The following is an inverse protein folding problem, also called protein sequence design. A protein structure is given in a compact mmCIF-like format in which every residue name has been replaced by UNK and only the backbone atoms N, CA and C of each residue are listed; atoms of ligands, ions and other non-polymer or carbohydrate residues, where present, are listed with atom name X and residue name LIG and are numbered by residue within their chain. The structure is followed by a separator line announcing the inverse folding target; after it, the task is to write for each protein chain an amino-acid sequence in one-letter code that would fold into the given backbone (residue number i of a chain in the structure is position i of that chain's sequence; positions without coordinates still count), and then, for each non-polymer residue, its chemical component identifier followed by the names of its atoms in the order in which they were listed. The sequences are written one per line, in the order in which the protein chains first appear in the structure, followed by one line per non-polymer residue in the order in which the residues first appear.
data_IF_465839016590
#
_entry.id   IF_465839016590
#
_cell.length_a   1.000
_cell.length_b   1.000
_cell.length_c   1.000
_cell.angle_alpha   90.00
_cell.angle_beta   90.00
_cell.angle_gamma   90.00
#
_symmetry.space_group_name_H-M   'P 1'
#
loop_
_entity.id
_entity.type
_entity.pdbx_description
1 polymer ?
#
# COMPACT_ATOMS: atom_id res chain seq x y z
N UNK A 1 -24.89 7.41 15.85
CA UNK A 1 -25.67 7.45 14.33
C UNK A 1 -25.13 8.34 13.54
N UNK A 2 -24.14 7.78 12.59
CA UNK A 2 -23.82 8.42 11.44
C UNK A 2 -23.90 7.30 10.39
N UNK A 3 -24.79 8.04 9.14
CA UNK A 3 -24.52 6.56 8.17
C UNK A 3 -23.15 6.26 7.55
N UNK A 4 -22.60 4.86 7.83
CA UNK A 4 -21.67 4.08 6.94
C UNK A 4 -22.71 4.34 5.67
N UNK A 5 -22.37 4.95 4.01
CA UNK A 5 -22.29 4.65 2.87
C UNK A 5 -22.23 3.03 2.90
N UNK A 6 -23.45 2.47 2.37
CA UNK A 6 -23.82 0.86 1.92
C UNK A 6 -22.83 0.38 0.86
N UNK A 7 -22.28 0.05 0.51
CA UNK A 7 -21.26 -0.91 -0.07
C UNK A 7 -22.14 -1.44 -0.92
N UNK A 8 -22.64 -0.52 -1.99
CA UNK A 8 -23.39 -1.14 -2.84
C UNK A 8 -22.95 -2.78 -3.84
N UNK A 9 -23.56 -3.81 -2.90
CA UNK A 9 -22.93 -4.89 -3.68
C UNK A 9 -23.65 -5.23 -5.45
N UNK A 10 -23.32 -4.91 -5.87
CA UNK A 10 -23.60 -4.32 -7.34
C UNK A 10 -24.21 -6.15 -7.43
N UNK A 11 -25.54 -6.24 -7.87
CA UNK A 11 -26.37 -7.04 -8.48
C UNK A 11 -25.76 -8.15 -9.58
N UNK A 12 -25.13 -9.14 -9.69
CA UNK A 12 -24.53 -10.21 -10.92
C UNK A 12 -25.93 -10.10 -11.93
N UNK A 13 -25.60 -8.99 -12.55
CA UNK A 13 -26.19 -9.24 -13.82
C UNK A 13 -25.58 -10.49 -14.79
N UNK A 14 -26.65 -11.20 -15.17
CA UNK A 14 -26.21 -12.45 -16.26
C UNK A 14 -25.43 -11.94 -17.21
N UNK A 15 -24.30 -11.68 -17.45
CA UNK A 15 -23.11 -12.13 -17.98
C UNK A 15 -23.59 -12.84 -19.53
N UNK A 16 -24.18 -12.18 -20.95
CA UNK A 16 -23.99 -12.89 -22.40
C UNK A 16 -22.36 -13.24 -22.57
N UNK A 17 -22.33 -14.25 -22.68
CA UNK A 17 -20.91 -14.66 -23.62
C UNK A 17 -19.51 -13.65 -24.14
N UNK A 18 -19.53 -13.06 -23.03
CA UNK A 18 -17.91 -12.19 -23.17
C UNK A 18 -17.14 -12.77 -22.42
N UNK A 19 -15.77 -13.29 -22.85
CA UNK A 19 -14.66 -13.71 -22.33
C UNK A 19 -14.43 -13.69 -20.99
N UNK A 20 -13.95 -14.52 -20.15
CA UNK A 20 -13.64 -13.86 -18.61
C UNK A 20 -12.83 -12.64 -18.82
N UNK A 21 -13.13 -11.21 -18.30
CA UNK A 21 -12.40 -10.32 -18.11
C UNK A 21 -12.08 -10.29 -16.65
N UNK A 22 -10.09 -10.42 -16.81
CA UNK A 22 -9.31 -10.56 -15.57
C UNK A 22 -10.02 -9.71 -14.41
N UNK A 23 -9.70 -10.14 -13.14
CA UNK A 23 -10.10 -8.93 -12.32
C UNK A 23 -8.35 -8.41 -11.39
N UNK A 24 -8.87 -7.44 -10.97
CA UNK A 24 -6.94 -6.93 -10.14
C UNK A 24 -8.16 -6.22 -8.93
N UNK A 25 -7.27 -6.88 -7.73
CA UNK A 25 -7.02 -6.93 -6.36
C UNK A 25 -6.03 -5.61 -5.77
N UNK A 26 -6.10 -4.86 -5.18
CA UNK A 26 -4.49 -4.44 -5.11
C UNK A 26 -4.70 -4.36 -3.47
N UNK A 27 -3.58 -5.07 -2.74
CA UNK A 27 -3.82 -5.93 -1.70
C UNK A 27 -2.63 -5.34 -0.51
N UNK A 28 -2.81 -4.47 0.88
CA UNK A 28 -2.24 -3.97 1.40
C UNK A 28 -1.79 -5.94 2.37
N UNK A 29 -0.93 -5.72 2.65
CA UNK A 29 0.16 -6.86 3.04
C UNK A 29 0.33 -6.88 4.61
N UNK A 30 0.13 -5.75 4.92
CA UNK A 30 0.54 -5.43 6.52
C UNK A 30 1.78 -5.37 6.45
N UNK A 31 2.69 -5.03 7.67
CA UNK A 31 3.91 -4.29 8.05
C UNK A 31 4.79 -5.30 8.01
N UNK A 32 4.53 -6.30 7.44
CA UNK A 32 5.61 -8.15 7.42
C UNK A 32 4.97 -9.36 7.88
N UNK A 33 4.84 -9.33 8.95
CA UNK A 33 3.90 -10.26 9.84
C UNK A 33 2.42 -10.98 9.17
N UNK A 34 2.90 -12.40 8.86
CA UNK A 34 1.67 -12.84 8.32
C UNK A 34 0.27 -12.73 9.17
N UNK A 35 0.31 -12.63 10.46
CA UNK A 35 -0.75 -12.72 11.35
C UNK A 35 -1.47 -11.35 11.43
N UNK A 36 -0.57 -10.24 10.29
CA UNK A 36 -0.98 -9.03 10.19
C UNK A 36 -1.72 -8.35 9.16
N UNK A 37 -2.22 -9.38 7.98
CA UNK A 37 -3.07 -9.73 6.90
C UNK A 37 -4.20 -9.57 7.51
N UNK A 38 -5.07 -8.73 6.77
CA UNK A 38 -6.96 -8.75 6.69
C UNK A 38 -7.10 -10.49 6.23
N UNK A 39 -8.42 -10.77 6.82
CA UNK A 39 -9.18 -12.07 6.23
C UNK A 39 -9.24 -12.07 5.03
N UNK A 40 -9.36 -10.35 4.34
CA UNK A 40 -9.78 -10.38 2.95
C UNK A 40 -8.64 -10.31 2.32
N UNK A 41 -7.40 -9.84 2.89
CA UNK A 41 -5.82 -9.90 1.87
C UNK A 41 -5.48 -11.53 1.72
N UNK A 42 -5.86 -12.09 2.86
CA UNK A 42 -5.79 -14.03 2.57
C UNK A 42 -6.56 -14.45 1.78
N UNK A 43 -7.77 -14.39 1.72
CA UNK A 43 -8.34 -14.93 0.76
C UNK A 43 -8.30 -14.13 -0.89
N UNK A 44 -7.92 -12.90 -1.22
CA UNK A 44 -7.49 -12.74 -2.20
C UNK A 44 -5.85 -13.35 -2.82
N UNK A 45 -5.13 -13.78 -1.68
CA UNK A 45 -4.03 -14.38 -1.97
C UNK A 45 -4.00 -16.03 -2.41
N UNK A 46 -5.20 -16.48 -1.54
CA UNK A 46 -5.53 -17.89 -2.28
C UNK A 46 -5.69 -18.00 -3.28
N UNK A 47 -6.49 -17.26 -4.11
CA UNK A 47 -7.49 -17.51 -5.32
C UNK A 47 -6.85 -16.29 -6.29
N UNK A 48 -5.75 -16.09 -6.27
CA UNK A 48 -4.74 -15.07 -7.12
C UNK A 48 -4.50 -16.31 -8.45
N UNK A 49 -4.23 -15.87 -9.42
CA UNK A 49 -3.44 -16.87 -10.94
C UNK A 49 -2.00 -15.60 -10.77
N UNK A 50 -1.89 -14.46 -10.62
CA UNK A 50 -0.60 -13.60 -10.77
C UNK A 50 -1.03 -12.70 -9.21
N UNK A 51 0.45 -12.85 -9.02
CA UNK A 51 1.01 -11.97 -7.97
C UNK A 51 2.02 -11.34 -8.23
N UNK A 52 1.72 -10.01 -7.91
CA UNK A 52 2.90 -8.72 -8.27
C UNK A 52 3.27 -8.26 -7.22
N UNK A 53 4.21 -8.17 -6.90
CA UNK A 53 4.69 -7.74 -5.12
C UNK A 53 5.77 -6.77 -5.33
N UNK A 54 5.36 -5.81 -3.99
CA UNK A 54 6.78 -5.36 -3.61
C UNK A 54 7.94 -5.96 -3.03
N UNK A 55 9.46 -5.16 -3.03
CA UNK A 55 10.22 -6.01 -2.62
C UNK A 55 10.16 -6.06 -0.81
N UNK A 56 9.38 -5.22 -0.17
CA UNK A 56 9.29 -5.25 1.06
C UNK A 56 7.84 -6.20 1.35
N UNK A 57 7.24 -6.84 0.99
CA UNK A 57 6.67 -8.05 1.36
C UNK A 57 7.56 -9.28 1.68
N UNK A 58 7.37 -9.82 2.91
CA UNK A 58 7.83 -10.70 3.43
C UNK A 58 7.82 -12.43 2.78
N UNK A 59 8.58 -13.40 2.75
CA UNK A 59 8.09 -14.23 1.81
C UNK A 59 7.11 -15.45 2.82
N UNK A 60 6.96 -15.15 3.85
CA UNK A 60 5.85 -16.10 4.44
C UNK A 60 4.31 -15.42 4.44
N UNK A 61 4.48 -13.94 4.13
CA UNK A 61 3.62 -13.47 3.29
C UNK A 61 2.92 -14.19 1.76
N UNK A 62 4.14 -14.53 1.12
CA UNK A 62 4.04 -14.95 0.04
C UNK A 62 3.48 -16.31 -0.38
N UNK A 63 3.94 -17.00 0.53
CA UNK A 63 3.77 -18.69 0.90
C UNK A 63 2.07 -18.92 0.89
N UNK A 64 1.32 -17.57 1.20
CA UNK A 64 -0.07 -17.54 1.74
C UNK A 64 -0.93 -17.73 0.14
N UNK A 65 -0.17 -17.21 -0.79
CA UNK A 65 -0.91 -17.78 -2.62
C UNK A 65 -0.94 -18.67 -3.09
N UNK A 66 -2.12 -18.65 -3.68
CA UNK A 66 -2.28 -20.02 -4.34
C UNK A 66 -1.39 -20.79 -4.99
N UNK A 67 -1.30 -22.13 -4.37
CA UNK A 67 -0.38 -22.71 -5.21
C UNK A 67 -0.44 -22.90 -6.98
N UNK A 68 0.42 -22.97 -7.45
CA UNK A 68 0.73 -22.77 -8.88
C UNK A 68 0.18 -21.18 -9.18
N UNK A 69 -0.15 -19.83 -8.45
CA UNK A 69 0.21 -18.56 -8.52
C UNK A 69 1.12 -18.43 -9.51
N UNK A 70 1.37 -17.45 -10.29
CA UNK A 70 2.97 -16.91 -10.94
C UNK A 70 3.33 -15.39 -9.78
N UNK A 71 3.98 -15.73 -9.23
CA UNK A 71 4.98 -14.62 -8.25
C UNK A 71 5.60 -13.89 -9.25
N UNK A 72 5.44 -12.14 -9.46
CA UNK A 72 6.18 -11.69 -9.99
C UNK A 72 6.83 -10.16 -8.81
N UNK A 73 8.04 -10.67 -9.09
CA UNK A 73 9.25 -9.23 -8.09
C UNK A 73 8.78 -7.70 -8.96
N UNK A 74 7.77 -7.51 -8.49
CA UNK A 74 8.15 -5.55 -8.85
C UNK A 74 9.66 -4.52 -8.23
N UNK A 75 9.85 -5.13 -7.27
CA UNK A 75 11.00 -4.67 -6.41
C UNK A 75 12.28 -4.69 -7.23
N UNK A 76 13.22 -4.10 -6.58
CA UNK A 76 14.81 -4.59 -7.15
C UNK A 76 15.26 -5.99 -7.26
N UNK A 77 15.88 -5.81 -8.56
CA UNK A 77 16.85 -7.08 -8.42
C UNK A 77 17.98 -6.87 -8.01
N UNK A 78 18.90 -7.36 -7.01
CA UNK A 78 20.23 -6.69 -6.71
C UNK A 78 20.11 -5.23 -6.35
N UNK A 79 21.64 -4.46 -6.94
CA UNK A 79 21.90 -3.36 -7.63
C UNK A 79 21.22 -2.47 -8.29
N UNK A 80 20.20 -3.22 -9.00
CA UNK A 80 19.68 -2.88 -9.98
C UNK A 80 18.51 -1.70 -10.06
N UNK A 81 18.01 -1.27 -11.13
CA UNK A 81 17.13 0.06 -10.91
C UNK A 81 15.94 -0.57 -11.06
N UNK A 82 14.85 -0.18 -9.88
CA UNK A 82 13.55 -0.22 -9.23
C UNK A 82 13.04 -0.53 -10.67
N UNK A 83 11.84 -1.40 -10.90
CA UNK A 83 11.12 -1.55 -12.19
C UNK A 83 10.22 -0.07 -12.30
N UNK A 84 10.11 0.50 -13.56
CA UNK A 84 9.57 1.84 -13.31
C UNK A 84 7.47 1.55 -13.27
N UNK A 85 7.64 1.99 -12.58
CA UNK A 85 6.03 2.36 -12.36
C UNK A 85 5.20 2.18 -13.50
N UNK A 86 5.52 2.31 -14.93
CA UNK A 86 5.04 2.08 -16.13
C UNK A 86 4.55 0.64 -16.33
N UNK A 87 6.07 0.15 -15.99
CA UNK A 87 6.10 -1.60 -16.15
C UNK A 87 5.30 -2.23 -15.72
N UNK A 88 5.42 -2.25 -14.38
CA UNK A 88 3.85 -2.45 -13.11
C UNK A 88 2.92 -2.54 -13.42
N UNK A 89 2.51 -1.28 -13.83
CA UNK A 89 1.12 -0.69 -14.32
C UNK A 89 1.04 -1.76 -16.15
N UNK A 90 1.68 -1.88 -16.60
CA UNK A 90 1.83 -2.69 -17.74
C UNK A 90 1.44 -4.05 -17.67
N UNK A 91 2.59 -5.24 -16.24
CA UNK A 91 2.22 -6.21 -16.19
C UNK A 91 0.79 -6.50 -15.62
N UNK A 92 0.10 -5.51 -14.57
CA UNK A 92 -1.06 -5.71 -14.38
C UNK A 92 -2.11 -5.98 -15.21
N UNK A 93 -1.94 -4.71 -16.25
CA UNK A 93 -2.83 -4.70 -17.21
C UNK A 93 -2.89 -6.07 -18.67
N UNK A 94 -1.46 -6.76 -18.24
CA UNK A 94 -1.38 -7.17 -19.29
C UNK A 94 -2.59 -8.86 -19.06
N UNK A 95 -1.75 -9.15 -17.57
CA UNK A 95 -2.33 -10.21 -16.67
C UNK A 95 -3.60 -10.53 -16.53
N UNK A 96 -4.42 -9.23 -16.58
CA UNK A 96 -5.61 -9.14 -16.26
C UNK A 96 -6.62 -9.09 -17.56
N UNK A 97 -6.02 -8.83 -18.71
CA UNK A 97 -6.66 -8.43 -19.99
C UNK A 97 -6.52 -10.14 -20.45
N UNK A 98 -5.50 -10.44 -19.88
CA UNK A 98 -5.79 -12.53 -20.35
C UNK A 98 -6.70 -12.83 -19.38
N UNK A 99 -7.63 -11.99 -18.82
CA UNK A 99 -8.63 -13.19 -18.13
C UNK A 99 -7.96 -13.63 -16.18
N UNK A 100 -6.70 -13.31 -16.52
CA UNK A 100 -6.38 -13.87 -14.82
C UNK A 100 -6.67 -12.93 -13.66
N UNK A 101 -6.45 -13.24 -12.53
CA UNK A 101 -7.27 -13.10 -11.55
C UNK A 101 -5.43 -12.50 -10.76
N UNK A 102 -5.52 -10.90 -10.77
CA UNK A 102 -4.05 -10.56 -10.50
C UNK A 102 -4.47 -9.68 -8.98
N UNK A 103 -3.54 -10.11 -8.64
CA UNK A 103 -3.07 -9.32 -6.92
C UNK A 103 -1.77 -8.66 -7.18
N UNK A 104 -2.22 -7.26 -6.57
CA UNK A 104 -1.12 -6.19 -6.77
C UNK A 104 -0.96 -6.44 -4.94
N UNK A 105 -0.15 -6.94 -4.78
CA UNK A 105 0.18 -6.97 -3.02
C UNK A 105 1.41 -6.18 -2.92
N UNK A 106 0.92 -4.86 -1.90
CA UNK A 106 1.49 -3.88 -1.53
C UNK A 106 2.21 -3.82 -0.01
N UNK A 107 3.04 -3.56 0.31
CA UNK A 107 3.38 -3.55 2.12
C UNK A 107 2.59 -2.68 2.58
N UNK A 108 2.63 -2.96 3.87
CA UNK A 108 1.63 -1.82 4.79
C UNK A 108 0.42 -1.82 4.32
N UNK A 109 -0.28 -0.80 3.90
CA UNK A 109 -1.13 -0.24 3.57
C UNK A 109 -1.17 0.07 1.88
N UNK A 110 -2.26 -0.30 1.36
CA UNK A 110 -2.21 0.35 0.00
C UNK A 110 -2.79 1.52 -0.60
N UNK A 111 -3.34 1.82 0.53
CA UNK A 111 -3.47 3.52 -0.31
C UNK A 111 -2.48 4.36 1.00
N UNK A 112 -1.35 3.93 1.55
CA UNK A 112 -0.22 5.20 2.28
C UNK A 112 0.67 4.65 1.24
N UNK A 113 1.03 5.90 1.03
CA UNK A 113 2.52 5.86 0.41
C UNK A 113 2.71 4.74 -1.31
N UNK A 114 1.25 4.55 -1.03
CA UNK A 114 1.75 3.35 -2.51
C UNK A 114 1.87 3.46 -3.79
N UNK A 115 1.53 4.81 -4.45
CA UNK A 115 1.17 5.16 -5.75
C UNK A 115 0.04 4.26 -6.32
N UNK A 116 -0.96 4.11 -5.35
CA UNK A 116 -2.16 3.38 -5.95
C UNK A 116 -3.23 4.28 -7.69
N UNK A 117 -3.15 5.05 -7.41
CA UNK A 117 -3.54 5.69 -8.23
C UNK A 117 -3.57 5.74 -9.49
N UNK A 118 -1.85 5.72 -9.51
CA UNK A 118 -1.25 5.66 -10.57
C UNK A 118 -1.78 3.70 -11.39
N UNK A 119 -1.72 3.00 -10.45
CA UNK A 119 -1.73 2.36 -10.98
C UNK A 119 -3.63 1.37 -11.43
N UNK A 120 -4.62 2.13 -10.05
CA UNK A 120 -5.91 2.24 -10.27
C UNK A 120 -6.13 3.05 -12.42
N UNK A 121 -5.64 4.14 -12.57
CA UNK A 121 -5.70 5.19 -13.56
C UNK A 121 -5.30 3.88 -15.12
N UNK A 122 -3.98 3.04 -14.75
CA UNK A 122 -3.62 2.08 -15.73
C UNK A 122 -4.75 1.30 -15.91
N UNK A 123 -5.47 0.62 -14.81
CA UNK A 123 -6.25 -0.25 -14.75
C UNK A 123 -7.64 0.13 -15.39
N UNK A 124 -8.37 1.42 -14.98
CA UNK A 124 -9.63 1.47 -15.70
C UNK A 124 -9.10 1.80 -17.13
N UNK A 125 -8.49 3.06 -17.10
CA UNK A 125 -8.15 3.21 -18.69
C UNK A 125 -7.91 1.53 -19.57
N UNK A 126 -7.57 0.53 -19.23
CA UNK A 126 -7.43 -0.64 -19.93
C UNK A 126 -9.20 -1.49 -19.69
N UNK A 127 -10.39 -0.52 -19.06
CA UNK A 127 -11.62 -1.34 -19.23
C UNK A 127 -11.64 -2.21 -17.80
N UNK A 128 -10.68 -2.72 -17.35
CA UNK A 128 -10.91 -3.71 -16.29
C UNK A 128 -11.18 -3.09 -14.97
N UNK A 129 -12.02 -3.99 -14.29
CA UNK A 129 -12.25 -4.14 -12.82
C UNK A 129 -11.48 -4.55 -11.97
N UNK A 130 -11.75 -3.43 -10.59
CA UNK A 130 -10.31 -3.86 -10.01
C UNK A 130 -10.84 -3.62 -8.30
N UNK A 131 -10.80 -4.02 -7.03
CA UNK A 131 -11.01 -3.65 -5.84
C UNK A 131 -9.43 -3.19 -5.06
N UNK A 132 -9.74 -2.70 -4.31
CA UNK A 132 -8.80 -2.13 -3.13
C UNK A 132 -9.19 -3.37 -1.78
N UNK A 133 -8.20 -3.96 -1.04
CA UNK A 133 -8.55 -4.33 -0.50
C UNK A 133 -7.15 -3.59 1.27
N UNK A 134 -7.97 -2.81 1.70
CA UNK A 134 -6.96 -1.91 2.87
C UNK A 134 -5.95 -3.43 3.51
N UNK A 135 -4.77 -2.84 4.46
CA UNK A 135 -3.44 -3.60 5.14
C UNK A 135 -3.51 -2.86 6.59
N UNK A 136 -3.01 -3.08 7.57
CA UNK A 136 -2.36 -2.47 8.51
C UNK A 136 -0.79 -1.66 7.90
N UNK A 137 -1.33 -0.44 7.88
CA UNK A 137 0.13 0.54 7.95
C UNK A 137 1.08 0.27 8.78
N UNK A 138 2.17 0.57 8.42
CA UNK A 138 3.80 0.55 9.31
C UNK A 138 3.71 1.38 10.10
N UNK A 139 2.73 2.96 10.22
CA UNK A 139 2.68 3.47 11.62
C UNK A 139 1.93 3.09 12.70
N UNK A 140 1.21 2.70 12.12
CA UNK A 140 -0.08 1.42 13.45
C UNK A 140 0.55 0.54 13.85
N UNK A 141 1.46 -0.33 13.27
CA UNK A 141 2.48 -1.29 13.80
C UNK A 141 3.27 -1.29 14.74
N UNK A 142 4.28 0.06 14.34
CA UNK A 142 4.96 0.21 14.94
C UNK A 142 4.98 1.05 16.46
N UNK A 143 3.31 1.89 16.42
CA UNK A 143 3.13 2.37 17.53
C UNK A 143 2.83 1.51 18.60
N UNK A 144 2.18 0.19 18.06
CA UNK A 144 1.70 -0.88 18.56
C UNK A 144 2.80 -1.84 19.51
N UNK A 145 3.88 -1.93 18.68
CA UNK A 145 5.25 -2.72 18.57
C UNK A 145 5.77 -1.90 20.16
N UNK A 146 5.72 -0.44 20.21
CA UNK A 146 6.34 0.32 21.09
C UNK A 146 5.50 0.64 22.70
N UNK A 147 4.31 -0.44 22.55
CA UNK A 147 2.85 0.24 23.18
C UNK A 147 2.94 1.47 23.59
N UNK A 148 2.50 2.19 22.37
CA UNK A 148 1.92 3.65 22.70
C UNK A 148 0.99 3.37 21.57
N UNK A 149 0.03 4.51 21.88
CA UNK A 149 -1.39 5.10 20.94
C UNK A 149 -0.51 5.84 20.29
N UNK A 150 -0.90 6.17 18.86
CA UNK A 150 -0.80 7.52 17.34
C UNK A 150 -1.29 8.77 18.50
N UNK A 151 -2.60 8.55 19.42
CA UNK A 151 -3.13 9.22 19.59
C UNK A 151 -3.36 9.45 21.14
N UNK A 152 -3.65 10.76 21.68
CA UNK A 152 -3.39 10.78 23.63
C UNK A 152 -3.74 11.88 23.85
N UNK A 153 -5.39 11.91 24.86
CA UNK A 153 -6.05 12.64 25.29
C UNK A 153 -5.40 14.47 25.06
N UNK A 154 -4.14 13.91 26.19
CA UNK A 154 -3.39 15.41 26.39
C UNK A 154 -2.16 15.46 25.55
N UNK A 155 -2.09 14.44 24.94
CA UNK A 155 -0.63 14.98 23.73
C UNK A 155 -0.67 15.60 22.67
N UNK A 156 -1.84 15.05 21.96
CA UNK A 156 -2.22 14.97 20.62
C UNK A 156 -3.75 14.86 20.20
N UNK A 157 -4.25 15.81 19.06
CA UNK A 157 -5.45 15.51 18.89
C UNK A 157 -5.52 15.05 17.08
N UNK A 158 -4.00 15.41 16.67
CA UNK A 158 -4.12 14.72 15.34
C UNK A 158 -2.77 14.35 14.93
N UNK A 159 -2.29 13.65 14.10
CA UNK A 159 -1.43 12.68 13.50
C UNK A 159 -1.18 13.13 12.11
N UNK A 160 0.33 13.23 11.60
CA UNK A 160 0.90 13.34 10.29
C UNK A 160 1.37 12.09 9.72
N UNK A 161 1.05 11.86 8.93
CA UNK A 161 1.44 11.05 7.81
C UNK A 161 2.06 11.49 6.94
N UNK A 162 3.75 11.73 7.01
CA UNK A 162 4.52 12.17 5.83
C UNK A 162 5.51 11.04 5.34
N UNK A 163 5.99 11.56 4.47
CA UNK A 163 7.59 11.09 3.59
C UNK A 163 8.50 11.85 4.08
N UNK A 164 9.68 11.04 4.07
CA UNK A 164 10.79 11.92 4.52
C UNK A 164 11.72 11.82 3.04
N UNK A 165 10.93 11.43 1.67
CA UNK A 165 11.62 11.13 0.78
C UNK A 165 10.82 11.52 -0.71
N UNK A 166 10.64 12.18 -1.70
CA UNK A 166 9.75 12.25 -2.58
C UNK A 166 10.90 12.05 -3.84
N UNK A 167 9.79 12.06 -5.16
CA UNK A 167 10.86 11.72 -6.42
C UNK A 167 11.98 13.18 -6.70
N UNK A 168 11.79 13.93 -5.67
CA UNK A 168 12.86 15.18 -6.48
C UNK A 168 13.54 15.23 -5.47
N UNK A 169 13.83 14.49 -4.16
CA UNK A 169 14.95 14.38 -3.08
C UNK A 169 14.17 13.95 -1.53
N UNK A 170 14.75 15.08 -0.88
CA UNK A 170 14.36 14.83 0.50
C UNK A 170 13.26 15.52 0.46
N UNK A 171 11.87 15.17 0.81
CA UNK A 171 10.70 16.35 1.14
C UNK A 171 10.45 16.88 2.04
N UNK A 172 10.52 18.63 1.13
CA UNK A 172 9.87 19.64 2.08
C UNK A 172 8.62 19.42 2.36
N UNK A 173 8.00 19.96 4.32
CA UNK A 173 6.96 19.97 4.73
C UNK A 173 6.97 21.29 5.74
N UNK A 174 5.90 21.47 6.15
CA UNK A 174 5.91 22.34 7.31
C UNK A 174 6.61 21.80 8.54
N UNK A 175 7.63 22.03 8.39
CA UNK A 175 8.35 22.09 9.59
C UNK A 175 8.37 22.88 11.25
N UNK A 176 7.99 23.86 10.75
CA UNK A 176 7.63 25.21 11.76
C UNK A 176 6.07 24.12 12.76
N UNK A 177 5.42 23.60 11.62
CA UNK A 177 4.13 23.22 12.52
C UNK A 177 4.34 22.01 12.95
N UNK A 178 5.53 20.74 12.41
CA UNK A 178 5.71 19.58 12.97
C UNK A 178 6.74 19.76 14.54
N UNK A 179 7.56 20.84 14.59
CA UNK A 179 8.25 21.18 15.59
C UNK A 179 7.43 21.52 17.09
N UNK A 180 6.17 22.57 16.50
CA UNK A 180 5.27 22.31 18.19
C UNK A 180 4.90 21.72 19.04
N UNK A 181 5.06 21.72 20.33
CA UNK A 181 4.63 20.86 21.53
C UNK A 181 3.57 19.94 21.45
N UNK A 182 3.33 18.43 21.34
CA UNK A 182 2.44 17.97 21.26
C UNK A 182 1.68 17.32 19.49
N UNK A 183 3.06 17.67 18.91
CA UNK A 183 2.64 17.14 17.28
C UNK A 183 3.02 15.80 17.69
N UNK A 184 2.28 14.78 16.67
CA UNK A 184 3.02 13.54 16.10
C UNK A 184 2.96 13.31 14.54
N UNK A 185 4.06 12.99 14.52
CA UNK A 185 4.35 12.59 12.73
C UNK A 185 4.82 11.02 12.76
N UNK A 186 3.98 10.04 11.37
CA UNK A 186 4.61 8.77 11.32
C UNK A 186 5.35 9.50 9.66
N UNK A 187 6.59 9.32 9.64
CA UNK A 187 7.80 9.52 8.96
C UNK A 187 8.14 7.97 8.28
N UNK A 188 7.29 8.10 6.93
CA UNK A 188 7.76 6.98 6.12
C UNK A 188 9.17 7.50 5.16
N UNK A 189 9.55 6.32 4.94
CA UNK A 189 10.49 6.46 4.03
C UNK A 189 11.88 7.28 4.18
N UNK A 190 12.23 7.80 5.67
CA UNK A 190 12.55 8.24 6.64
C UNK A 190 14.32 8.00 6.43
N UNK A 191 14.48 6.35 6.23
CA UNK A 191 16.03 6.22 6.74
C UNK A 191 17.05 6.96 6.19
N UNK A 192 16.75 7.20 4.93
CA UNK A 192 18.19 8.43 4.07
C UNK A 192 17.76 10.07 4.19
N UNK A 193 17.07 10.25 4.80
CA UNK A 193 16.43 11.72 5.25
C UNK A 193 16.15 12.01 6.55
N UNK A 194 16.77 11.07 7.44
CA UNK A 194 16.98 11.46 8.99
C UNK A 194 17.66 12.38 9.41
N UNK A 195 18.90 12.36 9.02
CA UNK A 195 19.66 13.57 9.56
C UNK A 195 19.12 15.29 8.95
N UNK A 196 18.64 15.16 7.87
CA UNK A 196 18.03 16.05 7.54
C UNK A 196 16.62 16.53 7.58
N UNK A 197 15.81 15.84 8.28
CA UNK A 197 14.65 15.70 8.83
C UNK A 197 14.78 16.62 9.96
N UNK A 198 15.91 15.83 11.02
CA UNK A 198 16.28 16.45 12.47
C UNK A 198 16.86 17.61 12.38
N UNK A 199 17.55 18.17 11.50
CA UNK A 199 18.35 19.75 11.02
C UNK A 199 17.36 20.17 11.02
N UNK A 200 15.70 19.72 10.02
CA UNK A 200 14.75 21.17 9.84
C UNK A 200 14.01 21.12 11.49
N UNK A 201 13.82 20.28 12.44
CA UNK A 201 12.92 19.89 13.01
C UNK A 201 13.54 20.87 14.48
N UNK A 202 15.24 20.76 14.24
CA UNK A 202 15.62 21.55 15.48
C UNK A 202 16.09 22.86 15.15
N UNK A 203 15.80 23.37 13.83
CA UNK A 203 15.83 24.87 13.04
C UNK A 203 14.81 25.25 14.30
N UNK A 204 13.19 24.42 14.26
CA UNK A 204 12.32 25.17 14.01
C UNK A 204 11.60 24.75 15.73
N UNK A 205 12.55 24.36 16.25
CA UNK A 205 12.47 24.60 17.54
C UNK A 205 11.96 23.15 18.70
N UNK A 206 11.90 22.02 17.83
CA UNK A 206 12.18 21.07 18.04
C UNK A 206 12.00 20.32 19.14
#
# INVERSE_FOLDING_TARGET
MKHFPHFLTRSRSARSGTTPSGQVDFVGAGPGDPELLTLKALKALETADVVIHDRLVSPEILERARMGALILDAGKEGFGPAMAQAEINALIVQHASRGAHVVRLKSGDATVFGRLDEEIDAVTTAGLDYRVVPGITSASAAVATIGQSLTKRTRNASVRFLTGHDMKGFAEHDWAALARTGEVAAIYMGKRSARFIQGRLLMHGA
#
